data_IF_810664335231
#
_entry.id   IF_810664335231
#
_cell.length_a   1.000
_cell.length_b   1.000
_cell.length_c   1.000
_cell.angle_alpha   90.00
_cell.angle_beta   90.00
_cell.angle_gamma   90.00
#
_symmetry.space_group_name_H-M   'P 1'
#
loop_
_entity.id
_entity.type
_entity.pdbx_description
1 polymer ?
#
# COMPACT_ATOMS: atom_id res chain seq x y z
N UNK A 1 3.50 -2.91 -13.85
CA UNK A 1 2.41 -3.50 -13.07
C UNK A 1 2.04 -3.08 -11.30
N UNK A 2 1.04 -2.83 -10.87
CA UNK A 2 1.06 -2.28 -9.23
C UNK A 2 0.37 -3.61 -8.62
N UNK A 3 0.88 -3.89 -7.14
CA UNK A 3 0.61 -5.13 -6.41
C UNK A 3 0.53 -4.48 -5.13
N UNK A 4 -0.72 -4.53 -4.40
CA UNK A 4 -0.75 -4.54 -2.99
C UNK A 4 -0.32 -5.51 -2.37
N UNK A 5 0.65 -5.40 -1.56
CA UNK A 5 0.96 -6.70 -0.75
C UNK A 5 -0.26 -7.63 0.61
N UNK A 6 -0.07 -8.98 0.16
CA UNK A 6 -1.26 -9.55 0.98
C UNK A 6 -0.81 -10.25 2.26
N UNK A 7 -1.37 -10.48 3.45
CA UNK A 7 -0.91 -11.14 4.17
C UNK A 7 -0.12 -12.87 3.89
N UNK A 8 -0.01 -13.20 2.99
CA UNK A 8 0.64 -14.22 2.35
C UNK A 8 2.09 -13.73 2.40
N UNK A 9 2.35 -12.65 1.70
CA UNK A 9 3.62 -12.26 1.58
C UNK A 9 4.34 -11.52 2.76
N UNK A 10 3.93 -11.85 3.89
CA UNK A 10 4.38 -11.73 5.38
C UNK A 10 4.89 -13.05 5.98
N UNK A 11 6.54 -13.27 6.31
CA UNK A 11 6.51 -14.24 6.83
C UNK A 11 6.68 -14.41 8.13
N UNK A 12 5.12 -15.53 8.49
CA UNK A 12 4.80 -15.40 9.99
C UNK A 12 6.38 -15.72 11.21
N UNK A 13 5.97 -15.13 12.28
CA UNK A 13 7.38 -14.85 13.13
C UNK A 13 6.62 -14.40 14.05
N UNK A 14 7.42 -14.31 15.37
CA UNK A 14 7.19 -12.78 16.82
C UNK A 14 6.92 -11.63 16.17
N UNK A 15 7.68 -11.26 14.97
CA UNK A 15 7.10 -9.88 14.25
C UNK A 15 6.26 -9.96 13.02
N UNK A 16 5.50 -9.57 12.09
CA UNK A 16 5.36 -9.84 10.53
C UNK A 16 5.77 -8.81 9.93
N UNK A 17 6.82 -9.69 9.01
CA UNK A 17 8.06 -8.79 8.38
C UNK A 17 7.91 -8.98 6.80
N UNK A 18 7.27 -7.62 6.42
CA UNK A 18 7.27 -8.25 4.62
C UNK A 18 8.41 -9.09 3.62
N UNK A 19 8.55 -10.05 3.15
CA UNK A 19 9.10 -10.76 2.42
C UNK A 19 10.08 -9.72 1.32
N UNK A 20 11.57 -10.06 1.71
CA UNK A 20 12.74 -9.03 1.11
C UNK A 20 11.99 -9.23 -0.48
N UNK A 21 11.98 -10.08 -1.12
CA UNK A 21 11.54 -10.66 -2.65
C UNK A 21 10.79 -9.96 -3.05
N UNK A 22 9.61 -9.79 -2.21
CA UNK A 22 8.28 -8.98 -2.70
C UNK A 22 8.61 -8.05 -3.24
N UNK A 23 9.62 -6.78 -2.30
CA UNK A 23 9.84 -5.78 -2.88
C UNK A 23 10.54 -5.46 -3.98
N UNK A 24 11.90 -6.71 -4.44
CA UNK A 24 12.34 -6.86 -5.69
C UNK A 24 11.91 -6.84 -7.05
N UNK A 25 10.70 -7.69 -6.70
CA UNK A 25 9.53 -7.87 -7.92
C UNK A 25 8.70 -6.25 -8.58
N UNK A 26 9.17 -5.61 -7.73
CA UNK A 26 8.74 -4.35 -8.08
C UNK A 26 9.89 -3.08 -7.70
N UNK A 27 10.96 -3.85 -8.50
CA UNK A 27 12.37 -2.96 -8.42
C UNK A 27 12.91 -1.59 -8.78
N UNK A 28 11.63 -0.97 -9.97
CA UNK A 28 11.44 0.05 -10.65
C UNK A 28 10.97 1.09 -9.48
N UNK A 29 10.06 0.60 -8.74
CA UNK A 29 9.28 1.05 -7.41
C UNK A 29 9.94 1.67 -6.16
N UNK A 30 11.16 0.63 -6.23
CA UNK A 30 12.48 0.69 -4.68
C UNK A 30 12.38 1.90 -4.12
N UNK A 31 12.41 3.35 -4.90
CA UNK A 31 13.25 4.63 -4.45
C UNK A 31 11.59 5.52 -3.79
N UNK A 32 10.87 4.80 -4.82
CA UNK A 32 9.31 5.53 -4.19
C UNK A 32 8.57 4.76 -2.96
N UNK A 33 9.12 4.14 -2.17
CA UNK A 33 8.41 3.31 -1.53
C UNK A 33 8.69 4.27 0.00
N UNK A 34 7.23 4.15 0.76
CA UNK A 34 7.10 4.89 1.76
C UNK A 34 7.73 4.29 3.15
N UNK A 35 8.45 5.04 3.59
CA UNK A 35 9.38 4.26 4.50
C UNK A 35 9.53 2.92 4.65
N UNK A 36 10.30 2.07 3.74
CA UNK A 36 10.23 0.86 3.24
C UNK A 36 9.48 0.04 2.77
N UNK A 37 8.54 0.18 2.88
CA UNK A 37 6.86 -0.40 3.13
C UNK A 37 6.68 -0.26 1.63
N UNK A 38 5.99 -1.42 0.49
CA UNK A 38 5.13 -1.20 -0.30
C UNK A 38 4.02 -0.29 -0.55
N UNK A 39 3.92 0.38 -0.43
CA UNK A 39 2.85 2.01 -0.14
C UNK A 39 3.44 2.74 -0.95
N UNK A 40 2.47 2.85 -2.67
CA UNK A 40 3.44 3.52 -3.32
C UNK A 40 2.00 4.32 -3.93
N UNK A 41 2.27 5.81 -4.55
CA UNK A 41 1.13 6.58 -5.36
C UNK A 41 2.14 6.68 -6.70
N UNK A 42 1.26 6.71 -8.27
CA UNK A 42 1.29 6.68 -9.38
C UNK A 42 0.78 7.87 -9.87
N UNK A 43 0.74 8.62 -10.78
CA UNK A 43 0.12 9.00 -11.67
C UNK A 43 0.12 8.44 -12.73
N UNK A 44 -1.11 8.36 -13.77
CA UNK A 44 -1.13 7.97 -14.77
C UNK A 44 -2.03 7.90 -15.63
N UNK A 45 -1.99 8.84 -16.45
CA UNK A 45 -3.07 9.69 -17.11
C UNK A 45 -3.27 11.19 -16.35
N UNK A 46 -4.92 10.48 -16.34
CA UNK A 46 -5.70 11.64 -15.26
C UNK A 46 -6.31 10.46 -14.24
N UNK A 47 -5.72 9.84 -13.83
CA UNK A 47 -5.87 9.01 -12.67
C UNK A 47 -4.21 8.89 -11.25
N UNK A 48 -4.80 9.08 -10.57
CA UNK A 48 -3.69 8.45 -9.38
C UNK A 48 -3.82 7.49 -8.75
N UNK A 49 -3.13 6.49 -8.98
CA UNK A 49 -3.25 4.97 -8.67
C UNK A 49 -2.30 5.05 -7.49
N UNK A 50 -3.34 4.04 -6.64
CA UNK A 50 -2.65 4.22 -5.23
C UNK A 50 -2.38 2.80 -4.40
N UNK A 51 -1.38 2.28 -3.79
CA UNK A 51 -1.46 0.92 -3.16
C UNK A 51 -1.51 1.39 -1.42
N UNK A 52 -1.47 0.60 -0.92
CA UNK A 52 -2.17 0.33 0.89
C UNK A 52 -1.48 -0.95 1.43
N UNK A 53 -0.65 -0.97 2.32
CA UNK A 53 -0.54 -1.86 3.03
C UNK A 53 -1.48 -2.11 4.03
N UNK A 54 -2.17 -3.64 3.98
CA UNK A 54 -3.33 -3.84 5.23
C UNK A 54 -2.63 -4.78 6.24
N UNK A 55 -1.82 -5.35 6.24
CA UNK A 55 -0.72 -6.09 7.25
C UNK A 55 -0.17 -5.66 8.44
N UNK A 56 0.10 -4.22 8.32
CA UNK A 56 0.79 -3.32 9.11
C UNK A 56 0.36 -3.33 10.59
N UNK A 57 1.13 -3.07 11.26
CA UNK A 57 0.73 -3.06 13.16
C UNK A 57 0.33 -1.06 12.97
N UNK A 58 -0.64 -1.41 14.16
CA UNK A 58 -1.28 0.32 14.26
C UNK A 58 -0.33 1.74 13.72
N UNK A 59 1.01 1.57 14.60
CA UNK A 59 1.46 2.98 14.68
C UNK A 59 1.89 2.88 12.54
N UNK A 60 2.29 1.94 11.94
CA UNK A 60 2.05 2.39 10.59
C UNK A 60 0.87 2.64 10.03
N UNK A 61 -0.44 1.74 10.71
CA UNK A 61 -1.45 2.24 10.09
C UNK A 61 -1.48 3.97 10.07
N UNK A 62 -1.48 3.78 11.27
CA UNK A 62 -1.79 5.90 11.25
C UNK A 62 -0.60 6.43 10.73
N UNK A 63 0.22 6.45 10.51
CA UNK A 63 1.59 6.98 9.30
C UNK A 63 0.91 7.06 8.49
N UNK A 64 0.32 5.52 7.87
CA UNK A 64 -0.17 5.36 6.24
C UNK A 64 -1.32 6.00 6.16
N UNK A 65 -1.83 5.95 6.83
CA UNK A 65 -3.12 7.42 6.63
C UNK A 65 -3.16 8.81 6.25
N UNK A 66 -1.87 9.48 7.43
CA UNK A 66 -1.66 10.77 7.24
C UNK A 66 -0.67 10.62 5.78
N UNK A 67 0.01 9.75 5.19
CA UNK A 67 0.44 9.57 4.35
C UNK A 67 -0.35 9.89 2.95
N UNK A 68 -1.36 9.34 2.90
CA UNK A 68 -2.68 8.81 1.74
C UNK A 68 -3.34 10.23 1.82
N UNK A 69 -3.44 10.59 3.31
CA UNK A 69 -4.25 12.01 3.25
C UNK A 69 -3.72 13.20 2.50
N UNK A 70 -2.50 13.23 2.40
CA UNK A 70 -0.97 14.28 2.19
C UNK A 70 -0.85 14.11 0.23
N UNK A 71 -1.32 12.21 0.23
CA UNK A 71 -0.83 12.00 -1.23
C UNK A 71 -2.35 12.60 -2.40
N UNK A 72 -3.82 12.53 -1.96
CA UNK A 72 -4.99 12.95 -1.80
C UNK A 72 -4.93 14.30 -2.07
N UNK A 73 -4.58 15.14 -1.03
CA UNK A 73 -4.29 16.77 -1.42
C UNK A 73 -3.36 17.38 -2.15
N UNK A 74 -2.37 16.33 -2.37
CA UNK A 74 -1.59 17.23 -3.25
C UNK A 74 -1.98 16.75 -4.56
N UNK A 75 -3.00 15.37 -5.01
CA UNK A 75 -3.20 14.71 -6.23
C UNK A 75 -4.28 16.05 -6.63
N UNK A 76 -4.04 16.87 -8.25
CA UNK A 76 -4.74 17.45 -8.92
C UNK A 76 -5.61 16.73 -10.11
N UNK A 77 -5.64 15.47 -10.04
CA UNK A 77 -6.09 14.21 -10.96
C UNK A 77 -7.31 13.71 -10.88
N UNK A 78 -8.73 13.80 -11.94
CA UNK A 78 -9.25 13.43 -11.50
C UNK A 78 -10.07 12.52 -11.11
N UNK A 79 -9.17 10.97 -11.27
CA UNK A 79 -9.56 9.67 -10.80
C UNK A 79 -8.62 9.58 -9.56
N UNK A 80 -8.95 8.57 -8.62
CA UNK A 80 -8.12 8.45 -7.13
C UNK A 80 -8.71 6.88 -7.08
N UNK A 81 -7.69 5.81 -7.48
CA UNK A 81 -7.88 4.91 -7.15
C UNK A 81 -6.96 4.10 -5.97
N UNK A 82 -7.53 3.43 -5.17
CA UNK A 82 -7.52 2.88 -3.78
C UNK A 82 -7.25 1.43 -3.83
N UNK A 83 -5.73 0.48 -3.74
CA UNK A 83 -5.87 -0.56 -3.82
C UNK A 83 -4.84 -1.03 -2.33
N UNK A 84 -5.86 -2.24 -1.99
CA UNK A 84 -5.43 -2.73 -0.55
C UNK A 84 -6.35 -4.35 -0.97
N UNK A 85 -5.27 -5.22 -0.02
CA UNK A 85 -5.21 -6.93 -0.03
C UNK A 85 -6.88 -6.81 1.11
N UNK A 86 -6.87 -6.58 2.29
CA UNK A 86 -8.00 -6.23 2.89
C UNK A 86 -9.22 -5.61 2.28
N UNK A 87 -10.32 -6.43 2.38
CA UNK A 87 -11.45 -5.31 1.95
C UNK A 87 -11.64 -4.66 3.28
N UNK A 88 -12.30 -3.10 3.26
CA UNK A 88 -12.30 -2.46 3.90
C UNK A 88 -13.84 -2.49 4.81
N UNK A 89 -14.77 -3.07 3.33
CA UNK A 89 -16.14 -3.12 4.09
C UNK A 89 -16.33 -4.97 3.42
N UNK A 90 -16.29 -6.06 4.60
CA UNK A 90 -16.00 -7.38 4.02
C UNK A 90 -18.18 -7.92 4.28
N UNK A 91 -17.61 -8.76 2.85
CA UNK A 91 -19.22 -8.83 2.96
C UNK A 91 -19.73 -10.00 3.43
N UNK A 92 -18.60 -11.12 4.19
CA UNK A 92 -18.96 -12.22 4.57
C UNK A 92 -19.51 -11.57 6.45
N UNK A 93 -21.06 -11.55 6.74
CA UNK A 93 -21.55 -11.67 7.82
C UNK A 93 -20.33 -12.81 8.57
N UNK A 94 -20.39 -12.04 10.16
CA UNK A 94 -19.61 -12.75 11.51
C UNK A 94 -20.39 -14.28 10.95
#
# INVERSE_FOLDING_TARGET
MLISPGNHEYVKGLTRVLEKRFAYVLSYLLESRYKDNNVYSIDYKDATIITLDSNRDPWFMFSQREWLENTLKKSTKKWKIVMLHHPSIPLRGK
#
